data_IF_203392824791
#
_entry.id   IF_203392824791
#
_cell.length_a   1.000
_cell.length_b   1.000
_cell.length_c   1.000
_cell.angle_alpha   90.00
_cell.angle_beta   90.00
_cell.angle_gamma   90.00
#
_symmetry.space_group_name_H-M   'P 1'
#
loop_
_entity.id
_entity.type
_entity.pdbx_description
1 polymer ?
#
# COMPACT_ATOMS: atom_id res chain seq x y z
N UNK A 1 53.97 24.95 0.67
CA UNK A 1 52.51 24.60 1.39
C UNK A 1 51.23 24.80 -0.16
N UNK A 2 50.73 23.83 -0.33
CA UNK A 2 49.83 23.51 -1.14
C UNK A 2 48.65 23.69 -0.29
N UNK A 3 47.35 24.54 -0.29
CA UNK A 3 46.16 23.95 0.01
C UNK A 3 45.17 23.63 -1.53
N UNK A 4 45.53 22.02 -1.71
CA UNK A 4 43.85 21.60 -2.16
C UNK A 4 43.07 21.47 -1.30
N UNK A 5 41.56 21.77 -1.79
CA UNK A 5 40.34 21.29 -1.86
C UNK A 5 39.96 21.81 -3.23
N UNK A 6 39.44 21.39 -4.18
CA UNK A 6 38.21 21.48 -4.97
C UNK A 6 37.22 20.65 -4.20
N UNK A 7 36.25 21.41 -3.91
CA UNK A 7 34.45 20.82 -3.62
C UNK A 7 33.96 20.94 -4.39
N UNK A 8 33.51 19.72 -5.57
CA UNK A 8 32.72 20.16 -6.37
C UNK A 8 30.90 20.18 -6.20
N UNK A 9 30.44 21.08 -7.18
CA UNK A 9 28.74 21.43 -6.92
C UNK A 9 27.98 19.95 -7.16
N UNK A 10 28.66 18.89 -7.30
CA UNK A 10 27.83 18.12 -7.81
C UNK A 10 27.14 17.30 -6.65
N UNK A 11 27.55 17.46 -5.47
CA UNK A 11 27.57 16.57 -4.59
C UNK A 11 26.38 17.25 -3.62
N UNK A 12 25.96 18.51 -3.33
CA UNK A 12 24.76 19.55 -2.93
C UNK A 12 23.56 19.47 -4.13
N UNK A 13 23.58 19.17 -5.27
CA UNK A 13 22.01 18.94 -6.03
C UNK A 13 21.53 17.49 -5.76
N UNK A 14 22.19 16.45 -5.18
CA UNK A 14 21.91 15.21 -5.02
C UNK A 14 21.35 15.15 -3.86
N UNK A 15 22.11 15.62 -2.81
CA UNK A 15 21.35 16.31 -1.68
C UNK A 15 19.67 16.63 -0.92
N UNK A 16 19.58 17.47 -1.85
CA UNK A 16 18.28 18.15 -1.76
C UNK A 16 17.57 18.02 -2.64
N UNK A 17 17.49 16.90 -3.66
CA UNK A 17 16.47 15.75 -4.01
C UNK A 17 16.04 14.90 -2.56
N UNK A 18 17.17 14.23 -2.15
CA UNK A 18 16.92 13.35 -1.12
C UNK A 18 16.23 13.42 -0.03
N UNK A 19 16.24 15.06 0.16
CA UNK A 19 15.55 15.59 1.71
C UNK A 19 14.56 15.84 0.94
N UNK A 20 14.17 16.50 -0.09
CA UNK A 20 12.75 16.65 -1.06
C UNK A 20 12.05 15.40 -0.80
N UNK A 21 12.59 14.18 -1.10
CA UNK A 21 11.55 13.07 -1.21
C UNK A 21 11.31 12.38 0.29
N UNK A 22 12.18 12.50 1.23
CA UNK A 22 12.30 11.84 2.60
C UNK A 22 11.23 12.85 3.25
N UNK A 23 11.29 14.16 3.32
CA UNK A 23 10.33 15.01 3.16
C UNK A 23 8.77 14.74 3.02
N UNK A 24 8.38 14.24 1.47
CA UNK A 24 7.28 14.08 1.04
C UNK A 24 6.90 12.87 2.19
N UNK A 25 7.60 11.71 1.67
CA UNK A 25 7.17 10.47 2.07
C UNK A 25 6.53 10.57 3.59
N UNK A 26 7.93 11.30 4.55
CA UNK A 26 6.99 11.71 6.41
C UNK A 26 5.82 12.47 5.89
N UNK A 27 5.62 13.12 5.37
CA UNK A 27 4.09 13.64 5.09
C UNK A 27 2.96 13.04 5.00
N UNK A 28 3.40 11.86 3.73
CA UNK A 28 2.25 11.44 3.56
C UNK A 28 1.98 9.96 4.74
N UNK A 29 3.08 9.73 5.16
CA UNK A 29 3.22 8.65 6.26
C UNK A 29 2.18 9.22 7.78
N UNK A 30 2.20 10.69 7.68
CA UNK A 30 1.54 10.96 8.57
C UNK A 30 0.30 11.50 8.20
N UNK A 31 -0.23 11.60 6.92
CA UNK A 31 -1.52 11.73 6.20
C UNK A 31 -2.54 10.45 6.24
N UNK A 32 -1.78 8.97 6.23
CA UNK A 32 -1.83 7.87 5.88
C UNK A 32 -1.82 6.77 7.44
N UNK A 33 -1.09 7.93 8.52
CA UNK A 33 -1.51 7.15 9.74
C UNK A 33 -2.84 7.76 10.64
N UNK A 34 -3.36 8.28 10.38
CA UNK A 34 -4.93 8.33 10.37
C UNK A 34 -5.84 7.06 10.08
N UNK A 35 -6.22 6.42 11.00
CA UNK A 35 -7.12 5.33 10.42
C UNK A 35 -8.28 5.58 9.80
N UNK A 36 -8.94 7.04 9.35
CA UNK A 36 -9.87 7.27 8.53
C UNK A 36 -9.36 7.95 7.32
N UNK A 37 -7.87 7.10 7.18
CA UNK A 37 -7.50 8.17 5.87
C UNK A 37 -7.64 6.69 4.88
N UNK A 38 -7.77 6.61 3.04
CA UNK A 38 -8.31 7.62 2.58
C UNK A 38 -9.90 8.83 3.23
N UNK A 39 -10.80 7.66 3.56
CA UNK A 39 -12.42 8.32 4.19
C UNK A 39 -12.75 7.60 4.92
N UNK A 40 -13.36 9.33 6.15
CA UNK A 40 -13.55 9.16 7.21
C UNK A 40 -14.67 8.02 7.87
N UNK A 41 -15.83 8.24 6.85
CA UNK A 41 -16.88 7.33 7.32
C UNK A 41 -16.99 6.25 6.40
N UNK A 42 -16.81 6.19 5.23
CA UNK A 42 -17.21 4.86 4.31
C UNK A 42 -16.16 3.95 4.45
N UNK A 43 -16.19 3.05 5.03
CA UNK A 43 -14.63 1.88 5.30
C UNK A 43 -15.09 0.51 4.38
N UNK A 44 -16.15 0.77 3.70
CA UNK A 44 -16.14 0.01 2.10
C UNK A 44 -15.05 0.95 1.14
N UNK A 45 -15.64 2.13 1.11
CA UNK A 45 -15.01 3.11 -0.16
C UNK A 45 -13.06 3.26 0.16
N UNK A 46 -13.08 3.21 1.83
CA UNK A 46 -11.64 3.00 2.30
C UNK A 46 -10.80 1.12 1.63
N UNK A 47 -11.89 0.49 1.81
CA UNK A 47 -10.88 -0.74 1.27
C UNK A 47 -10.87 -0.61 -0.39
N UNK A 48 -11.60 0.21 -0.71
CA UNK A 48 -11.81 -0.27 -2.43
C UNK A 48 -11.12 0.26 -2.72
N UNK A 49 -10.34 1.77 -2.51
CA UNK A 49 -9.41 3.20 -2.41
C UNK A 49 -8.35 2.18 -2.77
N UNK A 50 -7.85 1.64 -1.40
CA UNK A 50 -6.46 1.12 -1.05
C UNK A 50 -5.70 0.04 -2.50
N UNK A 51 -7.57 -0.93 -2.35
CA UNK A 51 -7.13 -2.02 -3.73
C UNK A 51 -6.54 -1.25 -4.94
N UNK A 52 -7.54 -0.02 -5.18
CA UNK A 52 -7.48 0.55 -6.73
C UNK A 52 -5.77 0.96 -6.47
N UNK A 53 -5.37 1.53 -4.94
CA UNK A 53 -4.29 2.30 -5.18
C UNK A 53 -3.18 1.06 -5.98
N UNK A 54 -3.32 0.20 -4.87
CA UNK A 54 -2.26 -1.15 -4.82
C UNK A 54 -2.29 -1.50 -6.63
N UNK A 55 -3.34 -1.93 -7.20
CA UNK A 55 -3.06 -1.95 -8.57
C UNK A 55 -2.53 -1.24 -9.28
N UNK A 56 -2.92 0.02 -9.31
CA UNK A 56 -2.47 1.60 -9.93
C UNK A 56 -1.13 0.93 -9.67
N UNK A 57 -0.19 1.16 -8.71
CA UNK A 57 1.09 1.16 -7.92
C UNK A 57 1.78 -0.02 -8.27
N UNK A 58 0.78 -1.17 -8.38
CA UNK A 58 1.65 -2.59 -9.40
C UNK A 58 1.87 -2.17 -10.71
N UNK A 59 0.77 -1.96 -11.41
CA UNK A 59 1.12 -1.36 -12.78
C UNK A 59 2.38 -0.45 -12.92
N UNK A 60 2.08 0.66 -12.24
CA UNK A 60 3.04 1.78 -12.87
C UNK A 60 4.92 1.16 -12.11
N UNK A 61 5.11 0.54 -11.56
CA UNK A 61 6.00 -0.22 -10.87
C UNK A 61 6.17 -1.16 -11.91
N UNK A 62 5.16 -2.37 -12.51
CA UNK A 62 5.58 -3.42 -14.37
C UNK A 62 5.93 -1.82 -15.30
N UNK A 63 5.28 -0.93 -15.30
CA UNK A 63 5.70 -0.13 -16.52
C UNK A 63 7.63 0.72 -16.34
N UNK A 64 7.98 1.21 -15.34
CA UNK A 64 9.01 1.71 -15.07
C UNK A 64 10.16 0.85 -14.46
N UNK A 65 9.56 -0.19 -13.94
CA UNK A 65 10.98 -1.20 -13.77
C UNK A 65 11.51 -0.86 -11.89
N UNK A 66 10.42 -0.09 -11.01
CA UNK A 66 10.72 0.51 -9.82
C UNK A 66 10.08 -0.15 -8.79
N UNK A 67 10.06 0.02 -7.64
CA UNK A 67 9.53 -0.27 -6.62
C UNK A 67 9.42 0.61 -5.46
N UNK A 68 8.06 1.11 -5.74
CA UNK A 68 7.20 2.26 -4.65
C UNK A 68 6.25 1.24 -3.65
N UNK A 69 5.46 -0.17 -3.86
CA UNK A 69 5.27 -0.61 -2.57
C UNK A 69 5.21 -0.39 -0.93
N UNK A 70 7.14 -0.76 -1.10
CA UNK A 70 7.29 -0.57 0.15
C UNK A 70 7.29 0.81 1.14
N UNK A 71 7.85 1.91 0.31
CA UNK A 71 7.45 3.07 0.44
C UNK A 71 6.11 3.41 1.10
N UNK A 72 5.20 2.89 0.47
CA UNK A 72 4.01 2.88 0.81
C UNK A 72 2.71 2.03 1.87
N UNK A 73 3.88 1.00 2.47
CA UNK A 73 3.77 0.22 2.99
C UNK A 73 2.48 0.76 4.33
N UNK A 74 2.84 2.10 5.03
CA UNK A 74 1.83 2.56 6.26
C UNK A 74 0.66 2.60 5.47
N UNK A 75 0.33 3.03 4.31
CA UNK A 75 -0.44 3.47 3.45
C UNK A 75 -1.80 2.23 3.45
N UNK A 76 -1.77 0.94 3.53
CA UNK A 76 -2.18 0.36 3.28
C UNK A 76 -2.10 -0.61 4.65
N UNK A 77 -1.59 -0.01 5.60
CA UNK A 77 -1.65 -0.29 6.93
C UNK A 77 -2.78 0.20 7.84
N UNK A 78 -3.64 1.26 6.89
CA UNK A 78 -4.20 2.22 7.80
C UNK A 78 -5.58 1.91 8.20
N UNK A 79 -6.38 0.73 7.46
CA UNK A 79 -7.58 -0.34 7.84
C UNK A 79 -7.28 -1.19 9.17
N UNK A 80 -8.12 -0.92 9.95
CA UNK A 80 -8.11 -2.03 11.59
C UNK A 80 -8.84 -2.99 10.86
N UNK A 81 -9.95 -2.93 10.04
CA UNK A 81 -10.95 -4.10 9.18
C UNK A 81 -10.92 -3.52 8.04
N UNK A 82 -10.92 -4.55 6.88
CA UNK A 82 -10.91 -4.60 5.78
C UNK A 82 -12.23 -5.39 5.24
N UNK A 83 -12.71 -4.71 4.78
CA UNK A 83 -14.36 -4.33 3.97
C UNK A 83 -14.08 -4.99 2.47
N UNK A 84 -14.49 -6.24 2.28
CA UNK A 84 -14.72 -6.80 0.48
C UNK A 84 -15.72 -7.15 0.00
N UNK A 85 -16.49 -6.70 -0.74
CA UNK A 85 -16.90 -7.20 -1.71
C UNK A 85 -16.47 -8.73 -3.03
N UNK A 86 -16.38 -9.28 -2.75
CA UNK A 86 -16.14 -10.34 -3.70
C UNK A 86 -17.10 -10.38 -4.93
N UNK A 87 -18.02 -9.83 -5.03
CA UNK A 87 -18.50 -9.63 -6.31
C UNK A 87 -18.15 -8.56 -7.23
N UNK A 88 -17.50 -7.47 -6.41
CA UNK A 88 -16.94 -6.27 -7.36
C UNK A 88 -15.28 -6.48 -7.55
N UNK A 89 -14.81 -7.50 -6.22
CA UNK A 89 -13.75 -6.80 -6.14
C UNK A 89 -12.44 -8.26 -6.57
N UNK A 90 -11.40 -8.17 -7.68
CA UNK A 90 -10.58 -9.41 -7.63
C UNK A 90 -9.91 -9.64 -6.79
N UNK A 91 -10.19 -10.76 -5.94
CA UNK A 91 -8.89 -11.01 -4.42
C UNK A 91 -7.74 -11.34 -5.08
N UNK A 92 -6.91 -11.01 -6.07
CA UNK A 92 -5.49 -11.23 -6.17
C UNK A 92 -5.03 -10.25 -5.67
N UNK A 93 -5.59 -8.92 -5.80
CA UNK A 93 -5.00 -7.27 -5.33
C UNK A 93 -5.10 -7.60 -4.27
N UNK A 94 -6.19 -8.26 -3.35
CA UNK A 94 -6.28 -8.01 -1.90
C UNK A 94 -5.06 -9.08 -0.83
N UNK A 95 -4.74 -10.30 -1.38
CA UNK A 95 -3.85 -10.82 -1.28
C UNK A 95 -2.53 -10.31 -1.28
N UNK A 96 -2.14 -9.25 -2.23
CA UNK A 96 -0.96 -8.94 -2.98
C UNK A 96 -0.72 -7.86 -1.11
N UNK A 97 -1.82 -7.23 -0.73
CA UNK A 97 -1.99 -5.90 -0.28
C UNK A 97 -1.99 -6.70 1.52
N UNK A 98 -2.30 -8.19 1.40
CA UNK A 98 -2.10 -8.52 2.82
C UNK A 98 -0.54 -9.23 3.12
N UNK A 99 0.11 -9.44 2.10
CA UNK A 99 1.13 -10.00 2.43
C UNK A 99 2.00 -8.69 2.61
N UNK A 100 1.97 -7.60 2.24
CA UNK A 100 2.37 -6.07 2.73
C UNK A 100 2.22 -6.52 4.48
N UNK A 101 1.27 -6.65 5.24
CA UNK A 101 1.28 -7.06 6.61
C UNK A 101 2.24 -7.46 7.46
N UNK A 102 2.86 -6.53 8.45
CA UNK A 102 3.50 -7.53 9.43
C UNK A 102 2.78 -8.56 10.10
N UNK A 103 1.64 -7.44 10.41
CA UNK A 103 0.41 -7.94 11.41
C UNK A 103 -1.04 -8.58 10.34
N UNK A 104 -1.47 -9.64 11.07
CA UNK A 104 -2.33 -9.99 10.40
C UNK A 104 -4.09 -9.22 10.36
N UNK A 105 -4.34 -8.90 9.46
CA UNK A 105 -5.34 -7.59 9.60
C UNK A 105 -6.93 -8.56 9.50
N UNK A 106 -8.06 -8.17 9.97
CA UNK A 106 -9.07 -8.67 10.06
C UNK A 106 -10.05 -8.51 8.54
N UNK A 107 -10.78 -9.15 7.88
CA UNK A 107 -11.75 -9.00 7.02
C UNK A 107 -12.86 -9.40 7.19
N UNK A 108 -13.72 -8.68 6.63
CA UNK A 108 -14.84 -8.57 6.55
C UNK A 108 -15.96 -8.86 5.36
N UNK A 109 -16.35 -9.99 4.94
CA UNK A 109 -16.51 -10.46 3.80
C UNK A 109 -18.26 -10.19 3.32
N UNK A 110 -18.76 -9.22 2.80
CA UNK A 110 -20.09 -8.82 2.34
C UNK A 110 -20.76 -9.89 1.52
N UNK A 111 -20.30 -9.81 0.29
CA UNK A 111 -20.90 -11.02 -1.01
C UNK A 111 -19.39 -11.89 -0.97
N UNK A 112 -20.11 -13.19 -1.31
CA UNK A 112 -18.97 -14.28 -2.16
C UNK A 112 -19.59 -14.49 -3.66
N UNK A 113 -18.29 -14.13 -4.31
CA UNK A 113 -18.85 -14.82 -6.07
C UNK A 113 -18.79 -16.36 -5.81
N UNK A 114 -19.89 -17.12 -6.39
CA UNK A 114 -19.99 -18.65 -7.17
C UNK A 114 -19.13 -19.39 -7.77
N UNK A 115 -18.37 -17.75 -8.42
CA UNK A 115 -16.83 -18.48 -8.66
C UNK A 115 -15.96 -19.33 -7.97
N UNK A 116 -16.06 -21.00 -8.90
CA UNK A 116 -14.59 -21.86 -7.92
C UNK A 116 -13.18 -20.84 -7.86
N UNK A 117 -12.76 -20.20 -8.79
CA UNK A 117 -11.30 -20.33 -8.72
C UNK A 117 -11.38 -18.41 -8.15
N UNK A 118 -12.52 -17.68 -7.49
CA UNK A 118 -12.39 -16.42 -6.40
C UNK A 118 -12.22 -16.77 -5.71
N UNK A 119 -13.17 -18.03 -4.91
CA UNK A 119 -13.22 -18.65 -3.73
C UNK A 119 -11.91 -19.39 -3.65
N UNK A 120 -11.32 -19.68 -4.69
CA UNK A 120 -9.88 -20.45 -4.09
C UNK A 120 -9.14 -19.44 -3.85
N UNK A 121 -9.42 -18.36 -4.94
CA UNK A 121 -8.22 -17.36 -4.64
C UNK A 121 -8.42 -16.67 -2.99
N UNK A 122 -9.45 -16.56 -2.64
CA UNK A 122 -9.87 -16.04 -1.27
C UNK A 122 -9.15 -17.16 0.00
N UNK A 123 -9.48 -18.28 -0.44
CA UNK A 123 -9.02 -19.31 0.77
C UNK A 123 -7.60 -19.06 0.86
N UNK A 124 -5.96 -18.61 -0.60
CA UNK A 124 -4.90 -18.01 -0.25
C UNK A 124 -5.12 -17.19 0.79
N UNK A 125 -5.48 -15.75 1.35
CA UNK A 125 -5.85 -14.80 2.02
C UNK A 125 -6.42 -15.49 3.69
N UNK A 126 -6.67 -16.49 3.22
CA UNK A 126 -6.52 -17.31 5.07
C UNK A 126 -5.63 -17.25 6.24
N UNK A 127 -4.27 -17.65 5.48
CA UNK A 127 -3.13 -17.63 6.23
C UNK A 127 -2.50 -16.00 6.26
N UNK A 128 -3.41 -15.38 6.14
CA UNK A 128 -2.08 -13.47 6.09
C UNK A 128 -3.33 -12.74 7.16
N UNK A 129 -4.41 -13.22 7.44
CA UNK A 129 -5.43 -12.77 8.12
C UNK A 129 -5.91 -13.22 9.63
N UNK A 130 -6.20 -12.13 10.56
CA UNK A 130 -6.09 -12.81 11.75
C UNK A 130 -7.37 -13.53 12.24
N UNK A 131 -8.74 -13.11 11.40
CA UNK A 131 -10.27 -13.03 11.73
C UNK A 131 -10.67 -13.09 10.45
N UNK A 132 -12.10 -13.83 10.13
CA UNK A 132 -12.87 -13.44 9.02
C UNK A 132 -13.92 -12.82 9.34
N UNK A 133 -14.78 -12.18 9.36
CA UNK A 133 -16.65 -11.63 9.61
C UNK A 133 -17.31 -11.90 8.22
#
# INVERSE_FOLDING_TARGET
MFPSHSSHPYCQLVETDKDAGTRFLTQLSSVCSYKTFPFNYNRHDQSDFLLDLCSHVKYYETQTGRSYLPALQSVFQSPDVWIIDLSERKISVLLEVLKLHTEKKTVDLRRCSEEEREVMSFLQCLKHISQLR
#
